data_IF_713018098327
#
_entry.id   IF_713018098327
#
_cell.length_a   1.000
_cell.length_b   1.000
_cell.length_c   1.000
_cell.angle_alpha   90.00
_cell.angle_beta   90.00
_cell.angle_gamma   90.00
#
_symmetry.space_group_name_H-M   'P 1'
#
loop_
_entity.id
_entity.type
_entity.pdbx_description
1 polymer ?
#
# COMPACT_ATOMS: atom_id res chain seq x y z
N UNK A 1 18.94 14.70 8.86
CA UNK A 1 17.94 14.14 10.05
C UNK A 1 17.64 12.81 10.16
N UNK A 2 17.08 12.27 11.53
CA UNK A 2 17.08 10.79 11.30
C UNK A 2 15.72 10.01 10.75
N UNK A 3 16.14 8.90 10.25
CA UNK A 3 14.94 8.47 9.92
C UNK A 3 15.05 7.08 9.83
N UNK A 4 13.95 5.85 9.40
CA UNK A 4 14.12 4.52 9.16
C UNK A 4 13.87 4.11 8.05
N UNK A 5 14.59 3.17 7.93
CA UNK A 5 14.62 2.52 6.60
C UNK A 5 14.24 0.97 6.66
N UNK A 6 13.42 0.16 6.17
CA UNK A 6 12.96 -1.26 6.57
C UNK A 6 13.26 -1.93 4.83
N UNK A 7 13.79 -2.98 4.96
CA UNK A 7 14.40 -3.58 3.49
C UNK A 7 13.12 -4.73 3.67
N UNK A 8 12.01 -4.93 2.66
CA UNK A 8 11.05 -6.07 2.97
C UNK A 8 12.02 -7.08 2.60
N UNK A 9 13.39 -7.25 1.83
CA UNK A 9 14.40 -8.75 1.93
C UNK A 9 14.50 -9.27 2.86
N UNK A 10 15.23 -8.63 3.69
CA UNK A 10 16.43 -8.66 4.94
C UNK A 10 14.87 -8.62 5.80
N UNK A 11 14.35 -8.09 5.93
CA UNK A 11 13.70 -7.69 6.60
C UNK A 11 13.84 -6.78 8.16
N UNK A 12 15.19 -6.31 7.56
CA UNK A 12 15.68 -5.34 8.83
C UNK A 12 15.53 -4.10 9.29
N UNK A 13 15.11 -3.29 10.26
CA UNK A 13 15.01 -1.77 10.61
C UNK A 13 16.57 -1.64 11.04
N UNK A 14 16.23 -0.47 10.11
CA UNK A 14 17.56 0.84 10.24
C UNK A 14 17.42 2.23 10.20
N UNK A 15 18.02 2.28 11.85
CA UNK A 15 18.00 4.02 11.92
C UNK A 15 19.38 4.61 10.66
N UNK A 16 18.65 5.36 10.14
CA UNK A 16 19.72 6.06 8.94
C UNK A 16 19.70 8.08 8.93
N UNK A 17 21.08 8.55 8.50
CA UNK A 17 20.76 9.54 8.84
C UNK A 17 20.55 10.34 7.32
N UNK A 18 19.77 11.04 6.89
CA UNK A 18 19.16 11.44 5.65
C UNK A 18 19.08 12.96 5.33
N UNK A 19 19.41 13.81 4.28
CA UNK A 19 18.73 14.96 4.39
C UNK A 19 18.13 15.18 3.30
N UNK A 20 17.04 15.40 4.04
CA UNK A 20 15.66 15.82 3.33
C UNK A 20 15.89 16.76 1.73
N UNK A 21 15.96 15.77 0.48
CA UNK A 21 15.90 16.94 -0.52
C UNK A 21 15.00 15.83 -1.46
N UNK A 22 14.56 16.43 -2.72
CA UNK A 22 13.51 15.76 -3.72
C UNK A 22 14.38 14.53 -3.83
N UNK A 23 15.87 14.60 -4.16
CA UNK A 23 16.81 13.88 -4.80
C UNK A 23 16.74 12.78 -3.85
N UNK A 24 16.37 12.46 -2.79
CA UNK A 24 17.22 11.91 -1.12
C UNK A 24 16.25 10.68 -1.52
N UNK A 25 14.78 11.09 -1.24
CA UNK A 25 13.46 10.20 -1.22
C UNK A 25 13.78 9.14 -2.85
N UNK A 26 14.18 9.95 -3.54
CA UNK A 26 14.36 9.06 -5.07
C UNK A 26 15.99 8.41 -4.86
N UNK A 27 16.73 8.76 -4.52
CA UNK A 27 18.37 8.01 -4.72
C UNK A 27 17.97 6.51 -3.16
N UNK A 28 16.82 6.68 -2.41
CA UNK A 28 16.72 5.63 -1.71
C UNK A 28 16.32 4.73 -2.38
N UNK A 29 14.97 5.03 -3.13
CA UNK A 29 14.12 3.91 -3.39
C UNK A 29 14.34 3.79 -5.33
N UNK A 30 15.49 4.67 -5.92
CA UNK A 30 15.92 4.33 -7.24
C UNK A 30 14.70 5.13 -8.57
N UNK A 31 13.79 5.80 -7.80
CA UNK A 31 12.24 6.12 -8.47
C UNK A 31 11.74 7.20 -8.15
N UNK A 32 11.53 7.79 -9.39
CA UNK A 32 11.27 9.49 -9.50
C UNK A 32 9.64 9.19 -8.78
N UNK A 33 8.93 7.96 -8.43
CA UNK A 33 7.56 8.14 -8.24
C UNK A 33 7.54 7.37 -7.00
N UNK A 34 7.17 8.18 -5.78
CA UNK A 34 6.79 7.99 -4.56
C UNK A 34 5.32 8.11 -4.03
N UNK A 35 5.62 7.21 -3.10
CA UNK A 35 3.48 7.59 -2.67
C UNK A 35 3.96 7.74 -0.67
N UNK A 36 3.47 8.76 -0.32
CA UNK A 36 3.01 8.85 1.50
C UNK A 36 1.59 8.59 2.04
N UNK A 37 2.62 7.97 3.46
CA UNK A 37 1.28 7.24 3.81
C UNK A 37 1.04 7.24 5.47
N UNK A 38 -0.01 7.97 5.77
CA UNK A 38 0.02 8.64 7.15
C UNK A 38 -0.47 7.76 8.49
N UNK A 39 0.23 6.55 8.32
CA UNK A 39 -0.45 5.29 9.20
C UNK A 39 0.35 5.16 10.79
N UNK A 40 0.93 6.01 10.80
CA UNK A 40 2.39 6.25 11.91
C UNK A 40 2.08 7.33 13.13
N UNK A 41 1.47 7.32 13.74
CA UNK A 41 1.74 9.01 14.19
C UNK A 41 2.37 9.79 14.34
N UNK A 42 2.52 11.11 13.68
CA UNK A 42 3.52 11.79 13.49
C UNK A 42 4.12 11.26 12.46
N UNK A 43 4.04 10.21 11.76
CA UNK A 43 4.92 9.88 10.78
C UNK A 43 4.41 9.33 9.29
N UNK A 44 5.48 10.17 8.35
CA UNK A 44 5.10 9.34 7.13
C UNK A 44 6.12 8.48 6.62
N UNK A 45 5.08 6.78 5.41
CA UNK A 45 5.92 6.18 5.58
C UNK A 45 5.94 6.75 3.61
N UNK A 46 7.10 6.54 3.20
CA UNK A 46 7.55 6.62 1.56
C UNK A 46 7.65 5.09 1.18
N UNK A 47 7.11 4.83 0.04
CA UNK A 47 7.35 3.52 -0.41
C UNK A 47 7.31 3.74 -2.41
N UNK A 48 8.36 3.01 -2.84
CA UNK A 48 8.19 3.03 -4.35
C UNK A 48 7.13 2.85 -4.90
N UNK A 49 6.63 3.42 -5.62
CA UNK A 49 5.34 3.73 -6.60
C UNK A 49 5.43 2.52 -7.51
N UNK A 50 6.26 1.82 -7.80
CA UNK A 50 6.58 0.65 -8.85
C UNK A 50 7.02 -0.38 -8.27
N UNK A 51 6.91 -0.42 -7.02
CA UNK A 51 7.12 -1.87 -6.20
C UNK A 51 6.37 -3.20 -6.76
N UNK A 52 5.03 -2.81 -7.23
CA UNK A 52 4.25 -3.90 -7.52
C UNK A 52 4.83 -4.67 -9.09
N UNK A 53 4.90 -3.76 -9.97
CA UNK A 53 5.62 -3.97 -11.01
C UNK A 53 6.81 -4.68 -11.49
N UNK A 54 8.11 -4.58 -10.05
CA UNK A 54 8.99 -5.01 -10.01
C UNK A 54 8.81 -6.19 -9.15
N UNK A 55 7.56 -6.90 -8.49
CA UNK A 55 7.49 -7.93 -8.22
C UNK A 55 8.16 -7.81 -6.42
N UNK A 56 8.35 -6.71 -5.42
CA UNK A 56 8.99 -6.88 -4.60
C UNK A 56 8.02 -6.98 -3.15
N UNK A 57 9.18 -7.33 -2.27
CA UNK A 57 8.08 -8.18 -1.14
C UNK A 57 7.15 -7.46 -0.43
N UNK A 58 6.23 -7.87 -0.25
CA UNK A 58 4.96 -7.10 0.18
C UNK A 58 5.29 -7.64 2.08
N UNK A 59 4.62 -6.76 2.86
CA UNK A 59 4.51 -6.43 4.00
C UNK A 59 3.12 -5.53 4.46
N UNK A 60 3.42 -5.58 6.40
CA UNK A 60 2.36 -4.55 6.82
C UNK A 60 3.22 -3.56 7.72
N UNK A 61 2.74 -2.53 7.82
CA UNK A 61 3.52 -1.44 8.99
C UNK A 61 1.60 -0.98 9.48
N UNK A 62 1.67 -1.04 10.51
CA UNK A 62 0.23 -0.76 11.97
C UNK A 62 -0.48 -1.18 10.83
N UNK A 63 -1.02 -2.51 10.07
CA UNK A 63 -2.00 -2.77 9.19
C UNK A 63 -2.12 -2.10 7.91
N UNK A 64 -1.30 -1.51 7.44
CA UNK A 64 -1.47 -1.12 6.15
C UNK A 64 -0.58 -2.17 5.57
N UNK A 65 -0.70 -2.11 4.39
CA UNK A 65 -0.22 -3.29 3.57
C UNK A 65 0.87 -1.99 2.27
N UNK A 66 2.21 -2.45 2.66
CA UNK A 66 3.44 -1.74 2.01
C UNK A 66 4.41 -2.70 1.24
N UNK A 67 4.39 -1.75 -0.22
CA UNK A 67 5.25 -3.14 -0.94
C UNK A 67 6.69 -2.40 -1.47
N UNK A 68 7.19 -3.35 -1.15
CA UNK A 68 8.99 -2.99 -1.49
C UNK A 68 9.90 -2.64 -0.26
N UNK A 69 10.81 -1.66 -0.37
CA UNK A 69 11.20 -0.95 0.78
C UNK A 69 10.15 -0.16 1.76
N UNK A 70 10.34 0.46 2.66
CA UNK A 70 9.77 1.64 3.14
C UNK A 70 10.84 2.57 3.76
N UNK A 71 10.63 3.97 3.75
CA UNK A 71 11.67 4.96 4.49
C UNK A 71 9.94 5.60 5.51
N UNK A 72 10.68 6.05 6.97
CA UNK A 72 9.73 6.25 7.65
C UNK A 72 10.26 7.20 8.01
N UNK A 73 9.68 8.62 8.08
CA UNK A 73 10.19 10.03 8.08
C UNK A 73 9.33 10.30 9.38
N UNK A 74 9.60 11.32 10.49
CA UNK A 74 8.78 12.23 11.44
C UNK A 74 8.47 13.60 10.67
N UNK A 75 7.19 13.67 11.25
CA UNK A 75 5.91 14.81 10.93
C UNK A 75 6.06 15.92 11.80
N UNK A 76 6.04 16.91 12.13
CA UNK A 76 5.37 18.14 12.94
C UNK A 76 4.92 18.94 12.13
N UNK A 77 3.45 18.72 12.09
CA UNK A 77 2.40 19.86 11.12
C UNK A 77 3.14 19.50 9.41
N UNK A 78 3.42 20.57 8.92
CA UNK A 78 4.06 20.42 7.40
C UNK A 78 5.74 20.22 6.99
N UNK A 79 6.12 19.80 8.09
CA UNK A 79 7.76 20.06 8.10
C UNK A 79 8.21 18.41 8.40
N UNK A 80 9.14 17.64 7.67
CA UNK A 80 9.63 16.53 7.82
C UNK A 80 10.52 16.88 9.02
N UNK A 81 10.72 16.02 9.88
CA UNK A 81 11.60 16.12 11.62
C UNK A 81 12.40 14.95 11.89
N UNK A 82 13.36 14.42 12.04
CA UNK A 82 13.59 13.20 12.75
C UNK A 82 12.53 12.09 13.16
N UNK A 83 12.87 10.84 13.16
CA UNK A 83 11.52 9.98 13.69
C UNK A 83 12.09 9.70 14.82
N UNK A 84 10.72 10.22 15.24
CA UNK A 84 10.12 10.41 17.00
C UNK A 84 10.11 8.69 17.48
N UNK A 85 9.41 8.07 16.41
CA UNK A 85 9.21 6.35 17.01
C UNK A 85 10.37 5.42 17.40
N UNK A 86 10.27 4.94 18.78
CA UNK A 86 11.04 3.78 19.35
C UNK A 86 11.22 3.06 18.06
N UNK A 87 12.80 2.29 18.02
CA UNK A 87 12.63 1.37 17.27
C UNK A 87 11.96 -0.08 17.13
N UNK A 88 12.35 -0.31 18.75
CA UNK A 88 11.49 -1.77 19.07
C UNK A 88 9.89 -1.28 18.88
N UNK A 89 9.31 -0.36 18.73
CA UNK A 89 7.35 0.03 19.29
C UNK A 89 7.40 -0.46 17.24
N UNK A 90 8.80 -0.05 16.09
CA UNK A 90 8.75 0.56 14.76
C UNK A 90 8.68 -1.02 14.26
N UNK A 91 9.60 -1.96 15.07
CA UNK A 91 9.82 -3.18 14.61
C UNK A 91 8.02 -4.24 15.45
N UNK A 92 7.60 -3.54 16.43
CA UNK A 92 6.38 -4.46 16.66
C UNK A 92 5.33 -4.45 15.43
N UNK A 93 5.46 -3.11 14.96
CA UNK A 93 4.35 -3.09 13.77
C UNK A 93 4.07 -3.68 12.40
N UNK A 94 5.77 -3.61 12.45
CA UNK A 94 6.09 -4.52 11.02
C UNK A 94 5.45 -6.50 11.44
N UNK A 95 4.95 -6.28 9.99
CA UNK A 95 4.47 -7.98 9.85
C UNK A 95 4.83 -8.32 9.01
N UNK A 96 5.66 -9.52 8.31
CA UNK A 96 5.74 -10.27 6.75
C UNK A 96 4.69 -11.30 6.75
N UNK A 97 3.56 -11.40 7.20
CA UNK A 97 2.63 -12.15 7.01
C UNK A 97 1.36 -12.18 6.15
N UNK A 98 1.89 -12.35 5.23
CA UNK A 98 0.81 -12.04 3.92
C UNK A 98 0.17 -13.13 3.55
N UNK A 99 -1.10 -13.00 3.49
CA UNK A 99 -2.09 -13.56 3.28
C UNK A 99 -1.56 -14.69 1.80
N UNK A 100 -2.26 -15.56 1.41
CA UNK A 100 -2.18 -16.25 0.44
C UNK A 100 -2.87 -15.10 -1.06
N UNK A 101 -4.08 -14.82 -0.39
CA UNK A 101 -4.86 -13.62 -1.53
C UNK A 101 -4.29 -12.56 -1.78
N UNK A 102 -2.99 -12.23 -0.79
CA UNK A 102 -2.61 -10.71 -1.41
C UNK A 102 -1.75 -11.02 -2.28
N UNK A 103 -1.32 -12.27 -1.87
CA UNK A 103 -0.12 -13.14 -2.97
C UNK A 103 -0.32 -13.15 -4.07
N UNK A 104 -1.48 -13.66 -4.38
CA UNK A 104 -2.05 -14.13 -5.64
C UNK A 104 -2.69 -13.05 -6.47
N UNK A 105 -3.35 -11.74 -5.45
CA UNK A 105 -3.54 -10.71 -6.51
C UNK A 105 -2.35 -9.71 -6.56
N UNK A 106 -1.37 -9.72 -6.39
CA UNK A 106 -0.11 -9.11 -6.43
C UNK A 106 0.66 -9.32 -7.43
N UNK A 107 0.38 -10.63 -7.74
CA UNK A 107 1.14 -11.47 -9.03
C UNK A 107 0.19 -11.37 -10.23
N UNK A 108 -0.48 -11.17 -9.70
CA UNK A 108 -1.73 -10.72 -10.97
C UNK A 108 -1.71 -9.50 -11.78
N UNK A 109 -1.51 -8.50 -10.18
CA UNK A 109 -1.08 -6.68 -11.03
C UNK A 109 0.41 -6.79 -11.10
N UNK A 110 0.89 -7.30 -11.47
CA UNK A 110 2.33 -6.74 -11.71
C UNK A 110 2.85 -6.01 -12.93
N UNK A 111 2.23 -6.95 -14.17
CA UNK A 111 2.01 -6.30 -15.42
C UNK A 111 1.05 -5.14 -16.05
N UNK A 112 0.51 -4.61 -14.54
CA UNK A 112 -0.24 -3.26 -14.74
C UNK A 112 0.11 -2.19 -14.52
N UNK A 113 0.22 -1.16 -14.93
CA UNK A 113 0.23 0.46 -14.28
C UNK A 113 -0.52 0.86 -13.15
N UNK A 114 -1.22 -0.54 -12.05
CA UNK A 114 -1.63 -0.02 -10.84
C UNK A 114 -0.92 0.66 -9.71
N UNK A 115 -1.08 1.77 -9.41
CA UNK A 115 -1.09 1.99 -8.16
C UNK A 115 -1.69 1.67 -6.89
N UNK A 116 -1.12 0.68 -5.79
CA UNK A 116 -2.05 0.88 -4.45
C UNK A 116 -2.71 1.81 -3.60
N UNK A 117 -2.44 2.86 -3.84
CA UNK A 117 -2.05 4.24 -2.98
C UNK A 117 -2.69 5.10 -3.38
N UNK A 118 -2.68 5.26 -4.85
CA UNK A 118 -3.69 6.18 -5.51
C UNK A 118 -5.06 6.30 -5.29
N UNK A 119 -5.47 7.39 -5.01
CA UNK A 119 -7.02 7.74 -4.39
C UNK A 119 -7.79 7.74 -5.39
N UNK A 120 -8.69 7.42 -5.64
CA UNK A 120 -9.60 7.61 -6.47
C UNK A 120 -11.19 7.67 -5.46
N UNK A 121 -11.86 8.05 -6.47
CA UNK A 121 -13.52 8.55 -6.04
C UNK A 121 -14.77 7.56 -6.27
N UNK A 122 -15.44 6.93 -5.66
CA UNK A 122 -16.43 6.38 -5.56
C UNK A 122 -17.98 7.43 -4.88
N UNK A 123 -18.53 7.40 -5.47
CA UNK A 123 -20.14 8.15 -5.26
C UNK A 123 -21.22 7.21 -4.64
N UNK A 124 -21.24 7.67 -3.70
CA UNK A 124 -22.49 6.34 -2.51
C UNK A 124 -23.14 6.70 -1.67
N UNK A 125 -24.71 7.27 -2.24
CA UNK A 125 -25.99 7.86 -1.28
C UNK A 125 -25.73 9.08 -1.33
N UNK A 126 -24.99 9.97 -2.39
CA UNK A 126 -24.86 11.17 -2.47
C UNK A 126 -23.93 11.70 -1.61
N UNK A 127 -23.21 10.53 -1.37
CA UNK A 127 -21.53 11.58 -0.66
C UNK A 127 -20.31 10.51 -1.68
N UNK A 128 -19.32 11.76 -1.75
CA UNK A 128 -18.06 10.96 -2.89
C UNK A 128 -17.35 10.44 -1.37
N UNK A 129 -16.87 9.52 -1.17
CA UNK A 129 -15.82 8.27 -0.51
C UNK A 129 -14.53 8.37 -1.16
N UNK A 130 -13.55 8.52 -0.85
CA UNK A 130 -12.40 8.76 -1.17
C UNK A 130 -11.43 7.19 -0.76
N UNK A 131 -10.84 6.41 -1.68
CA UNK A 131 -10.80 5.14 -1.35
C UNK A 131 -9.33 4.84 -2.30
N UNK A 132 -8.65 3.81 -2.14
CA UNK A 132 -7.21 3.02 -3.27
C UNK A 132 -7.78 1.95 -3.42
N UNK A 133 -6.89 1.27 -4.08
CA UNK A 133 -7.63 -0.14 -4.07
C UNK A 133 -6.21 -0.84 -2.68
N UNK A 134 -5.44 -0.23 -2.30
CA UNK A 134 -5.47 -1.01 -1.04
C UNK A 134 -6.22 -1.52 0.12
N UNK A 135 -7.23 -0.50 0.40
CA UNK A 135 -8.66 -0.73 0.82
C UNK A 135 -9.39 -1.84 0.15
N UNK A 136 -9.65 -1.92 -1.24
CA UNK A 136 -10.09 -2.92 -1.81
C UNK A 136 -9.11 -4.43 -1.66
N UNK A 137 -8.55 -4.59 -1.41
CA UNK A 137 -7.31 -5.51 -1.06
C UNK A 137 -7.86 -5.89 0.36
N UNK A 138 -7.99 -5.26 1.48
CA UNK A 138 -7.98 -5.46 2.25
C UNK A 138 -9.28 -5.95 3.33
N UNK A 139 -10.74 -5.38 2.12
CA UNK A 139 -11.84 -5.54 1.88
C UNK A 139 -12.33 -7.05 1.60
N UNK A 140 -11.26 -7.43 0.63
CA UNK A 140 -12.07 -8.49 -0.11
C UNK A 140 -11.09 -9.51 0.25
N UNK A 141 -9.95 -9.35 1.55
CA UNK A 141 -9.08 -10.36 2.26
C UNK A 141 -9.77 -10.78 3.63
N UNK A 142 -10.74 -9.48 4.22
CA UNK A 142 -11.68 -10.20 5.03
C UNK A 142 -12.78 -10.98 4.95
N UNK A 143 -13.29 -10.77 3.42
CA UNK A 143 -14.39 -11.61 3.02
C UNK A 143 -14.06 -13.20 3.45
N UNK A 144 -15.02 -14.06 3.34
CA UNK A 144 -15.37 -15.42 3.11
C UNK A 144 -14.25 -16.10 1.82
N UNK A 145 -13.94 -17.20 1.89
CA UNK A 145 -13.17 -17.87 0.85
C UNK A 145 -14.16 -17.92 -0.64
N UNK A 146 -14.80 -18.39 -0.64
CA UNK A 146 -15.81 -17.66 -1.87
C UNK A 146 -15.77 -16.70 -2.45
N UNK A 147 -15.74 -15.37 -1.78
CA UNK A 147 -15.75 -14.54 -2.03
C UNK A 147 -14.56 -13.78 -2.76
N UNK A 148 -13.15 -14.45 -2.07
CA UNK A 148 -12.00 -14.11 -2.12
C UNK A 148 -11.25 -14.69 -3.69
N UNK A 149 -11.84 -16.36 -3.86
CA UNK A 149 -11.70 -16.64 -4.96
C UNK A 149 -12.62 -16.47 -6.35
N UNK A 150 -13.59 -15.67 -6.34
CA UNK A 150 -14.43 -14.93 -7.41
C UNK A 150 -13.58 -13.79 -7.03
N UNK A 151 -12.93 -13.03 -6.26
CA UNK A 151 -12.56 -11.77 -6.98
C UNK A 151 -11.24 -12.02 -7.42
N UNK A 152 -10.67 -12.75 -7.08
CA UNK A 152 -9.35 -13.83 -7.94
C UNK A 152 -9.35 -13.63 -9.28
N UNK A 153 -10.69 -14.55 -9.67
CA UNK A 153 -10.72 -15.06 -10.67
C UNK A 153 -11.39 -13.87 -11.30
N UNK A 154 -12.12 -13.03 -11.26
CA UNK A 154 -12.67 -11.64 -12.35
C UNK A 154 -11.80 -11.11 -11.93
N UNK A 155 -10.57 -10.85 -11.41
CA UNK A 155 -9.43 -9.58 -11.79
C UNK A 155 -8.68 -10.38 -12.94
N UNK A 156 -8.17 -11.77 -12.79
CA UNK A 156 -7.63 -12.74 -13.86
C UNK A 156 -8.03 -12.25 -14.93
N UNK A 157 -10.06 -12.58 -15.26
CA UNK A 157 -10.01 -12.35 -16.74
C UNK A 157 -9.95 -10.86 -16.82
N UNK A 158 -9.79 -10.09 -16.36
CA UNK A 158 -9.78 -8.61 -16.44
C UNK A 158 -8.42 -8.44 -17.05
N UNK A 159 -7.48 -8.70 -16.28
CA UNK A 159 -5.99 -9.07 -16.72
C UNK A 159 -5.52 -9.73 -18.47
N UNK A 160 -6.60 -10.49 -18.07
CA UNK A 160 -5.91 -11.45 -19.75
C UNK A 160 -7.19 -10.34 -20.56
N UNK A 161 -8.30 -10.04 -20.29
CA UNK A 161 -8.81 -8.94 -21.32
C UNK A 161 -8.02 -7.59 -21.41
N UNK A 162 -6.84 -7.38 -21.25
CA UNK A 162 -6.17 -6.29 -21.02
C UNK A 162 -7.39 -5.34 -20.79
N UNK A 163 -7.76 -4.90 -19.91
CA UNK A 163 -8.80 -4.05 -19.01
C UNK A 163 -8.26 -3.21 -18.50
N UNK A 164 -8.54 -1.83 -18.14
CA UNK A 164 -7.90 -0.85 -17.47
C UNK A 164 -8.22 -1.46 -15.88
N UNK A 165 -7.39 -2.07 -15.11
CA UNK A 165 -7.67 -2.35 -13.93
C UNK A 165 -7.52 -1.31 -12.42
N UNK A 166 -7.41 -0.24 -12.84
CA UNK A 166 -7.99 0.87 -12.01
C UNK A 166 -9.42 0.72 -11.95
N UNK A 167 -9.78 1.01 -13.31
CA UNK A 167 -11.23 0.89 -13.63
C UNK A 167 -11.93 -0.61 -12.89
N UNK A 168 -11.48 -1.63 -12.75
CA UNK A 168 -11.77 -2.57 -12.65
C UNK A 168 -11.40 -2.11 -10.74
N UNK A 169 -11.10 -2.08 -9.86
CA UNK A 169 -10.71 -1.33 -8.70
C UNK A 169 -11.98 -1.18 -8.38
N UNK A 170 -12.09 0.17 -8.94
CA UNK A 170 -13.33 1.13 -8.39
C UNK A 170 -14.49 0.48 -8.73
N UNK A 171 -14.61 -0.55 -9.50
CA UNK A 171 -15.87 -1.23 -9.59
C UNK A 171 -16.09 -1.93 -8.33
N UNK A 172 -14.63 -2.76 -8.15
CA UNK A 172 -15.00 -3.79 -7.23
C UNK A 172 -14.93 -2.79 -5.31
N UNK A 173 -14.59 -1.70 -5.84
CA UNK A 173 -14.84 -0.72 -4.51
C UNK A 173 -16.30 -0.53 -3.96
N UNK A 174 -16.96 -0.20 -5.01
CA UNK A 174 -18.48 -0.34 -5.20
C UNK A 174 -19.22 -1.39 -4.61
N UNK A 175 -18.67 -2.80 -5.56
CA UNK A 175 -19.61 -3.84 -4.85
C UNK A 175 -19.34 -3.86 -3.18
N UNK A 176 -18.33 -3.82 -2.76
CA UNK A 176 -17.28 -4.04 -1.23
C UNK A 176 -18.22 -2.91 -0.82
N UNK A 177 -18.40 -1.80 -1.11
CA UNK A 177 -19.10 -0.53 0.02
C UNK A 177 -20.70 -1.01 -0.19
N UNK A 178 -21.15 -1.76 -1.08
CA UNK A 178 -22.97 -2.32 -1.22
C UNK A 178 -23.01 -2.92 -0.50
N UNK A 179 -21.96 -4.34 -0.29
CA UNK A 179 -22.38 -5.26 0.39
C UNK A 179 -22.26 -5.08 2.40
N UNK A 180 -21.44 -4.08 2.66
CA UNK A 180 -21.37 -3.51 3.81
C UNK A 180 -22.13 -2.50 4.47
N UNK A 181 -23.15 -1.66 3.15
CA UNK A 181 -24.10 -1.04 3.55
C UNK A 181 -25.61 -1.84 3.60
N UNK A 182 -25.42 -3.01 3.13
CA UNK A 182 -26.85 -3.84 3.19
C UNK A 182 -26.48 -4.84 4.35
N UNK A 183 -25.38 -5.15 5.23
CA UNK A 183 -25.75 -5.26 6.70
C UNK A 183 -26.03 -4.54 7.69
#
# INVERSE_FOLDING_TARGET
>A
MKAYSIDSTTQEVKEIDIEMQANTVYSFFNSILTDELNTIDKHTIHTDSNAISQNKVPFFIGGQLIIGNALIVGKNGLFDVDASIPKDDLESLVNYDITPFYKNVLNLLKDSDINLYRVFEVTQEQEDIKLNTEWVLYVFNMADDRTKEYFIAELEKAVDAKKDIAIYMQNMAILALNATANQ
#
